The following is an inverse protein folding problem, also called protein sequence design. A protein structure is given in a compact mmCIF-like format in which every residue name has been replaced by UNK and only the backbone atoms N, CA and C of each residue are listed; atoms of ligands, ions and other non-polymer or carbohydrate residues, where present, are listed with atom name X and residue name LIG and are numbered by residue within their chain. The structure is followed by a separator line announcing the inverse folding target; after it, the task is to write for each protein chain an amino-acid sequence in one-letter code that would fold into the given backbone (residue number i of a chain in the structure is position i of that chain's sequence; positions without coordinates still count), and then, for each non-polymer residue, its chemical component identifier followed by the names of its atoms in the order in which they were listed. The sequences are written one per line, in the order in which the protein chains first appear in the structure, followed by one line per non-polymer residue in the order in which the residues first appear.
data_IF_595473367174
#
_entry.id   IF_595473367174
#
_cell.length_a   1.000
_cell.length_b   1.000
_cell.length_c   1.000
_cell.angle_alpha   90.00
_cell.angle_beta   90.00
_cell.angle_gamma   90.00
#
_symmetry.space_group_name_H-M   'P 1'
#
loop_
_entity.id
_entity.type
_entity.pdbx_description
1 polymer ?
#
# COMPACT_ATOMS: atom_id res chain seq x y z
N UNK A 1 15.76 20.45 -3.00
CA UNK A 1 16.64 19.92 -1.95
C UNK A 1 16.83 18.51 -1.31
N UNK A 2 15.37 17.33 -1.33
CA UNK A 2 15.34 16.41 -1.22
C UNK A 2 15.88 15.49 -2.91
N UNK A 3 15.46 15.99 -4.12
CA UNK A 3 15.77 15.50 -5.37
C UNK A 3 17.39 15.64 -5.69
N UNK A 4 17.95 16.58 -5.27
CA UNK A 4 19.49 16.85 -4.98
C UNK A 4 20.13 15.76 -3.77
N UNK A 5 19.71 15.42 -2.52
CA UNK A 5 20.41 14.65 -1.57
C UNK A 5 19.98 13.29 -2.54
N UNK A 6 18.79 12.97 -3.33
CA UNK A 6 19.04 11.70 -3.88
C UNK A 6 20.27 11.61 -4.83
N UNK A 7 20.34 12.25 -5.74
CA UNK A 7 20.98 12.27 -6.75
C UNK A 7 22.32 12.39 -6.32
N UNK A 8 22.98 12.76 -5.73
CA UNK A 8 24.38 12.90 -5.06
C UNK A 8 24.31 11.69 -4.41
N UNK A 9 23.53 10.96 -3.35
CA UNK A 9 23.97 9.07 -3.22
C UNK A 9 23.82 8.36 -4.04
N UNK A 10 22.93 8.87 -5.38
CA UNK A 10 23.35 8.04 -6.67
C UNK A 10 24.80 8.03 -7.42
N UNK A 11 25.39 9.28 -7.61
CA UNK A 11 26.68 9.67 -7.48
C UNK A 11 27.49 8.57 -6.87
N UNK A 12 27.33 9.13 -5.56
CA UNK A 12 28.15 8.19 -4.68
C UNK A 12 28.24 6.60 -4.55
N UNK A 13 27.28 6.28 -4.95
CA UNK A 13 26.86 4.92 -4.99
C UNK A 13 27.24 4.16 -6.09
N UNK A 14 26.73 4.91 -7.63
CA UNK A 14 27.61 4.44 -9.18
C UNK A 14 29.23 5.02 -9.21
N UNK A 15 30.28 6.17 -8.01
CA UNK A 15 31.34 5.85 -8.37
C UNK A 15 31.74 4.80 -7.65
N UNK A 16 32.38 3.96 -8.24
CA UNK A 16 32.93 2.78 -7.57
C UNK A 16 34.12 2.86 -6.72
N UNK A 17 34.02 3.75 -5.40
CA UNK A 17 34.09 4.24 -4.52
C UNK A 17 35.31 2.56 -3.61
N UNK A 18 36.49 3.02 -3.67
CA UNK A 18 36.91 1.45 -3.18
C UNK A 18 37.18 1.39 -1.24
N UNK A 19 36.32 2.25 -1.17
CA UNK A 19 36.11 2.11 0.26
C UNK A 19 34.39 1.54 0.93
N UNK A 20 34.12 0.56 1.21
CA UNK A 20 33.31 -0.16 1.20
C UNK A 20 31.78 0.64 2.21
N UNK A 21 32.56 1.04 3.30
CA UNK A 21 31.77 2.11 4.32
C UNK A 21 31.12 2.88 3.49
N UNK A 22 31.74 3.23 2.72
CA UNK A 22 30.97 5.01 1.79
C UNK A 22 29.97 4.23 1.35
N UNK A 23 30.04 3.15 0.00
CA UNK A 23 29.05 2.54 -0.47
C UNK A 23 28.16 2.20 0.28
N UNK A 24 28.24 1.81 1.85
CA UNK A 24 27.07 1.58 2.51
C UNK A 24 26.12 2.82 2.83
N UNK A 25 26.91 3.58 3.61
CA UNK A 25 26.65 5.04 3.91
C UNK A 25 25.49 5.18 2.63
N UNK A 26 26.11 5.48 0.93
CA UNK A 26 25.33 5.92 0.22
C UNK A 26 23.98 4.87 0.03
N UNK A 27 23.89 3.99 -0.30
CA UNK A 27 22.91 2.75 0.07
C UNK A 27 21.96 3.57 1.22
N UNK A 28 22.57 3.75 2.25
CA UNK A 28 21.26 4.36 3.44
C UNK A 28 20.80 5.36 3.03
N UNK A 29 21.78 6.11 2.98
CA UNK A 29 21.33 7.67 2.51
C UNK A 29 19.85 7.46 1.45
N UNK A 30 20.45 6.90 0.30
CA UNK A 30 19.63 6.74 -0.98
C UNK A 30 18.09 5.79 -0.22
N UNK A 31 17.94 5.37 0.35
CA UNK A 31 17.10 4.31 0.94
C UNK A 31 16.32 5.43 2.09
N UNK A 32 16.83 5.95 2.40
CA UNK A 32 16.30 7.22 3.76
C UNK A 32 15.92 8.76 3.10
N UNK A 33 16.70 8.74 1.80
CA UNK A 33 15.90 10.04 0.93
C UNK A 33 14.96 9.36 0.44
N UNK A 34 14.62 8.15 -0.30
CA UNK A 34 13.50 8.05 -1.07
C UNK A 34 12.32 7.44 -0.03
N UNK A 35 12.72 7.44 1.00
CA UNK A 35 11.45 7.16 2.04
C UNK A 35 11.13 8.68 2.50
N UNK A 36 11.99 9.49 2.77
CA UNK A 36 11.59 10.75 2.81
C UNK A 36 10.12 11.47 1.78
N UNK A 37 10.74 11.25 0.39
CA UNK A 37 10.54 11.89 -0.66
C UNK A 37 8.62 11.20 -0.80
N UNK A 38 8.78 10.17 -0.45
CA UNK A 38 7.32 9.24 -0.89
C UNK A 38 6.18 9.56 0.73
N UNK A 39 7.16 10.13 1.63
CA UNK A 39 6.38 10.51 3.10
C UNK A 39 5.74 11.81 2.69
N UNK A 40 6.63 12.63 2.16
CA UNK A 40 6.46 14.23 1.80
C UNK A 40 5.21 13.81 0.60
N UNK A 41 5.13 12.88 -0.21
CA UNK A 41 4.10 12.64 -1.47
C UNK A 41 3.03 12.71 -0.82
N UNK A 42 2.77 11.97 0.33
CA UNK A 42 2.24 10.96 0.89
C UNK A 42 1.10 11.96 1.83
N UNK A 43 1.67 12.94 2.58
CA UNK A 43 1.61 13.84 2.96
C UNK A 43 0.25 15.50 2.27
N UNK A 44 1.49 15.26 0.77
CA UNK A 44 0.73 16.50 0.26
C UNK A 44 -0.41 15.96 -0.20
N UNK A 45 -0.46 14.86 -0.95
CA UNK A 45 -2.30 13.98 -1.34
C UNK A 45 -3.16 13.81 -0.44
N UNK A 46 -2.33 13.62 0.82
CA UNK A 46 -3.60 13.59 2.12
C UNK A 46 -4.26 14.52 2.45
N UNK A 47 -3.20 16.21 2.50
CA UNK A 47 -3.43 17.22 2.53
C UNK A 47 -4.50 17.83 1.46
N UNK A 48 -4.29 17.23 0.25
CA UNK A 48 -5.09 17.82 -0.73
C UNK A 48 -6.53 17.26 -0.70
N UNK A 49 -6.28 16.13 -0.59
CA UNK A 49 -7.68 15.37 -0.15
C UNK A 49 -8.34 15.74 0.52
N UNK A 50 -7.98 15.99 1.61
CA UNK A 50 -8.73 16.78 2.68
C UNK A 50 -9.17 18.27 2.71
N UNK A 51 -8.76 18.68 1.64
CA UNK A 51 -8.93 20.23 1.44
C UNK A 51 -10.00 20.31 0.05
N UNK A 52 -10.72 19.01 -0.75
CA UNK A 52 -11.25 19.21 -1.47
C UNK A 52 -10.57 19.24 -3.25
N UNK A 53 -9.03 20.06 -2.95
CA UNK A 53 -8.36 20.87 -4.08
C UNK A 53 -7.97 20.03 -4.96
N UNK A 54 -8.43 18.24 -5.21
CA UNK A 54 -7.97 17.49 -5.99
C UNK A 54 -8.82 17.89 -7.71
N UNK A 55 -8.15 17.83 -8.31
CA UNK A 55 -8.98 17.38 -9.65
C UNK A 55 -8.77 15.51 -9.71
N UNK A 56 -9.85 15.38 -9.72
CA UNK A 56 -10.19 14.17 -10.13
C UNK A 56 -10.07 13.77 -11.40
N UNK A 57 -9.37 12.85 -11.86
CA UNK A 57 -8.95 12.54 -13.40
C UNK A 57 -9.55 10.64 -13.36
N UNK A 58 -11.35 10.53 -12.67
CA UNK A 58 -11.69 9.79 -12.93
C UNK A 58 -12.16 9.05 -14.01
N UNK A 59 -11.65 7.73 -14.46
CA UNK A 59 -12.02 6.86 -15.49
C UNK A 59 -12.37 5.73 -15.27
N UNK A 60 -13.45 5.09 -16.27
CA UNK A 60 -13.62 3.71 -16.08
C UNK A 60 -11.97 2.84 -15.87
N UNK A 61 -11.88 2.13 -14.56
CA UNK A 61 -10.99 1.48 -14.50
C UNK A 61 -11.21 -0.32 -14.16
N UNK A 62 -10.93 -1.25 -15.15
CA UNK A 62 -11.11 -2.50 -14.98
C UNK A 62 -10.24 -3.39 -13.71
N UNK A 63 -11.06 -3.12 -12.51
CA UNK A 63 -9.98 -3.60 -11.24
C UNK A 63 -9.44 -5.19 -11.56
N UNK A 64 -10.10 -5.99 -12.06
CA UNK A 64 -9.38 -7.30 -12.01
C UNK A 64 -8.21 -7.30 -12.57
N UNK A 65 -7.97 -6.18 -13.76
CA UNK A 65 -6.95 -6.28 -14.61
C UNK A 65 -5.67 -5.59 -13.89
N UNK A 66 -5.92 -4.67 -12.64
CA UNK A 66 -5.07 -4.11 -11.95
C UNK A 66 -4.56 -5.25 -10.29
N UNK A 67 -5.23 -5.91 -10.02
CA UNK A 67 -5.35 -6.69 -8.86
C UNK A 67 -4.38 -8.04 -10.04
N UNK A 68 -4.63 -8.06 -10.91
CA UNK A 68 -3.76 -9.19 -11.68
C UNK A 68 -2.18 -8.78 -11.57
N UNK A 69 -2.11 -7.47 -12.20
CA UNK A 69 -0.77 -6.31 -12.02
C UNK A 69 -0.55 -6.09 -11.42
N UNK A 70 -0.59 -6.10 -9.95
CA UNK A 70 -0.52 -6.13 -8.53
C UNK A 70 0.07 -7.43 -8.13
N UNK A 71 -0.93 -8.50 -8.33
CA UNK A 71 -0.12 -9.39 -7.69
C UNK A 71 1.13 -9.83 -8.70
N UNK A 72 0.93 -9.56 -10.01
CA UNK A 72 2.71 -9.73 -10.75
C UNK A 72 3.75 -9.37 -10.08
N UNK A 73 3.48 -7.68 -9.45
CA UNK A 73 4.44 -6.62 -9.18
C UNK A 73 5.13 -7.08 -7.88
N UNK A 74 4.32 -8.26 -6.81
CA UNK A 74 4.48 -8.77 -5.94
C UNK A 74 4.92 -9.67 -5.43
N UNK A 75 5.10 -10.73 -6.60
CA UNK A 75 5.14 -12.42 -6.51
C UNK A 75 6.66 -12.26 -5.76
N UNK A 76 7.85 -11.84 -6.16
CA UNK A 76 8.77 -11.66 -5.82
C UNK A 76 9.42 -11.59 -4.40
N UNK A 77 8.88 -10.25 -3.82
CA UNK A 77 8.62 -10.05 -2.41
C UNK A 77 8.05 -11.07 -1.90
N UNK A 78 6.90 -11.36 -2.13
CA UNK A 78 6.01 -12.57 -1.24
C UNK A 78 6.87 -13.39 -0.80
N UNK A 79 7.30 -14.14 -2.52
CA UNK A 79 8.54 -15.84 -2.33
C UNK A 79 9.44 -15.12 -1.09
N UNK A 80 10.50 -14.11 -1.07
CA UNK A 80 11.23 -13.76 -0.17
C UNK A 80 10.43 -13.71 1.11
N UNK A 81 9.72 -13.29 1.44
CA UNK A 81 8.85 -13.72 2.56
C UNK A 81 8.40 -14.69 3.05
N UNK A 82 8.57 -16.11 2.03
CA UNK A 82 7.56 -17.38 2.30
C UNK A 82 5.90 -16.96 2.27
N UNK A 83 5.76 -16.11 1.65
CA UNK A 83 4.15 -15.99 1.58
C UNK A 83 3.88 -16.40 0.65
N UNK A 84 2.17 -17.28 0.32
CA UNK A 84 1.47 -17.65 -0.89
C UNK A 84 0.68 -16.73 -1.09
N UNK A 85 0.82 -16.03 -2.43
CA UNK A 85 -0.42 -15.59 -2.84
C UNK A 85 -1.49 -16.47 -3.50
N UNK A 86 -2.91 -16.42 -2.93
CA UNK A 86 -4.25 -16.62 -3.73
C UNK A 86 -5.13 -15.59 -4.46
N UNK A 87 -4.92 -15.47 -5.46
CA UNK A 87 -6.03 -14.67 -5.94
C UNK A 87 -7.69 -15.10 -6.32
N UNK A 88 -8.37 -14.74 -6.52
CA UNK A 88 -9.77 -14.90 -6.98
C UNK A 88 -10.74 -13.76 -7.39
N UNK A 89 -10.78 -13.77 -8.76
CA UNK A 89 -11.92 -12.91 -9.06
C UNK A 89 -13.31 -13.41 -10.39
N UNK A 90 -13.71 -12.96 -10.37
CA UNK A 90 -14.97 -13.37 -11.37
C UNK A 90 -14.20 -12.96 -13.02
N UNK A 91 -14.95 -14.29 -13.53
CA UNK A 91 -14.49 -14.28 -15.62
C UNK A 91 -14.69 -12.80 -15.93
N UNK A 92 -15.96 -12.30 -15.46
CA UNK A 92 -16.16 -10.40 -16.14
C UNK A 92 -15.81 -9.66 -15.57
N UNK A 93 -15.43 -9.11 -16.44
CA UNK A 93 -14.63 -7.71 -15.96
C UNK A 93 -15.87 -6.86 -15.12
N UNK A 94 -14.99 -6.18 -14.21
CA UNK A 94 -15.52 -5.63 -13.44
C UNK A 94 -15.49 -4.16 -13.10
N UNK A 95 -16.19 -3.03 -13.12
CA UNK A 95 -15.41 -1.69 -13.90
C UNK A 95 -15.82 -0.99 -12.66
N UNK A 96 -15.18 0.19 -12.57
CA UNK A 96 -15.82 1.58 -11.59
C UNK A 96 -15.03 2.51 -12.05
N UNK A 97 -15.53 3.64 -11.38
CA UNK A 97 -14.61 4.77 -11.44
C UNK A 97 -13.78 5.05 -10.62
N UNK A 98 -12.65 5.50 -10.90
CA UNK A 98 -11.13 5.58 -10.33
C UNK A 98 -10.31 6.74 -11.15
N UNK A 99 -9.69 7.26 -10.56
CA UNK A 99 -7.75 7.54 -11.12
C UNK A 99 -7.17 6.14 -10.92
N UNK A 100 -6.31 5.34 -12.11
CA UNK A 100 -6.11 4.05 -11.31
C UNK A 100 -4.55 4.60 -11.19
N UNK A 101 -3.84 5.34 -11.34
CA UNK A 101 -2.61 6.13 -10.67
C UNK A 101 -3.14 5.80 -9.01
N UNK A 102 -4.24 6.77 -8.39
CA UNK A 102 -4.23 6.44 -6.99
C UNK A 102 -4.98 5.39 -6.52
N UNK A 103 -5.62 4.79 -7.26
CA UNK A 103 -6.24 3.18 -7.05
C UNK A 103 -4.74 2.23 -7.07
N UNK A 104 -4.00 2.09 -7.69
CA UNK A 104 -2.64 1.64 -8.14
C UNK A 104 -2.02 1.52 -6.19
N UNK A 105 -1.93 3.17 -6.58
CA UNK A 105 -1.30 3.81 -4.89
C UNK A 105 -1.67 3.01 -3.58
N UNK A 106 -3.32 2.98 -3.84
CA UNK A 106 -4.22 2.02 -2.52
C UNK A 106 -3.53 0.65 -2.13
N UNK A 107 -3.30 -0.27 -3.82
CA UNK A 107 -3.08 -1.46 -3.91
C UNK A 107 -1.60 -1.71 -3.05
N UNK A 108 -0.80 -0.83 -3.89
CA UNK A 108 0.52 -0.64 -3.62
C UNK A 108 1.01 -0.95 -1.99
N UNK A 109 0.11 0.30 -1.40
CA UNK A 109 0.05 0.68 0.21
C UNK A 109 -0.23 -0.46 1.15
N UNK A 110 -1.38 -1.74 0.36
CA UNK A 110 -2.09 -2.55 1.23
C UNK A 110 -0.67 -3.58 1.00
N UNK A 111 -0.70 -4.19 0.18
CA UNK A 111 0.51 -4.90 -0.36
C UNK A 111 1.98 -4.90 0.55
N UNK A 112 2.49 -3.77 0.63
CA UNK A 112 3.76 -3.09 1.17
C UNK A 112 3.50 -3.46 2.78
N UNK A 113 2.28 -3.59 3.33
CA UNK A 113 1.54 -3.68 4.58
C UNK A 113 1.70 -5.22 4.75
N UNK A 114 1.14 -6.16 3.69
CA UNK A 114 1.07 -7.19 3.78
C UNK A 114 2.65 -8.50 3.92
N UNK A 115 3.48 -7.49 3.19
CA UNK A 115 4.68 -8.21 3.12
C UNK A 115 5.37 -7.42 4.53
N UNK A 116 5.38 -6.31 4.95
CA UNK A 116 5.75 -5.93 6.39
C UNK A 116 5.23 -7.04 7.65
N UNK A 117 3.73 -7.12 7.62
CA UNK A 117 3.42 -7.67 9.13
C UNK A 117 2.68 -8.89 8.92
N UNK A 118 2.58 -9.91 7.59
CA UNK A 118 2.42 -10.78 7.18
C UNK A 118 3.03 -11.42 8.06
N UNK A 119 2.74 -13.14 8.86
CA UNK A 119 3.28 -14.47 9.56
C UNK A 119 4.19 -14.71 8.22
N UNK A 120 5.14 -14.74 8.51
CA UNK A 120 5.74 -15.73 7.59
C UNK A 120 5.43 -17.55 7.22
N UNK A 121 5.41 -18.21 5.85
CA UNK A 121 5.10 -19.54 5.77
C UNK A 121 3.45 -19.67 5.87
N UNK A 122 2.71 -18.10 5.61
CA UNK A 122 1.16 -18.52 5.78
C UNK A 122 0.78 -17.53 4.23
N UNK A 123 -0.19 -17.72 4.18
CA UNK A 123 -1.48 -17.38 2.83
C UNK A 123 -1.69 -16.09 2.71
N UNK A 124 -1.94 -15.54 1.93
CA UNK A 124 -2.20 -13.78 1.19
C UNK A 124 -2.85 -14.15 0.40
N UNK A 125 -4.65 -13.10 0.72
CA UNK A 125 -5.76 -13.70 -0.18
C UNK A 125 -6.21 -12.20 -0.97
N UNK A 126 -5.78 -12.12 -1.90
CA UNK A 126 -6.60 -11.36 -2.84
C UNK A 126 -7.61 -11.51 -3.50
N UNK A 127 -8.66 -10.94 -3.38
CA UNK A 127 -10.24 -11.39 -3.78
C UNK A 127 -11.02 -10.01 -4.31
N UNK A 128 -11.34 -10.16 -5.41
CA UNK A 128 -12.24 -9.30 -6.33
C UNK A 128 -14.04 -10.32 -6.47
N UNK A 129 -14.91 -9.36 -5.80
CA UNK A 129 -16.30 -10.13 -5.93
C UNK A 129 -17.22 -8.62 -6.86
N UNK A 130 -18.13 -8.90 -7.02
CA UNK A 130 -18.97 -7.78 -7.34
C UNK A 130 -20.73 -8.31 -6.32
N UNK A 131 -21.37 -7.59 -5.79
CA UNK A 131 -22.48 -7.42 -5.10
C UNK A 131 -23.14 -6.20 -5.01
N UNK A 132 -24.18 -6.33 -5.44
CA UNK A 132 -25.02 -5.13 -5.20
C UNK A 132 -24.53 -4.01 -5.70
N UNK A 133 -24.56 -4.24 -6.83
CA UNK A 133 -23.72 -2.89 -7.50
C UNK A 133 -22.36 -2.37 -7.02
N UNK A 134 -21.45 -3.26 -6.24
CA UNK A 134 -20.30 -2.89 -5.52
C UNK A 134 -19.33 -3.54 -6.00
N UNK A 135 -17.86 -3.39 -6.42
CA UNK A 135 -16.86 -4.15 -6.64
C UNK A 135 -16.48 -4.27 -4.99
N UNK A 136 -16.34 -5.58 -4.71
CA UNK A 136 -15.65 -5.56 -3.23
C UNK A 136 -14.07 -6.42 -3.44
N UNK A 137 -13.57 -5.20 -2.94
CA UNK A 137 -11.98 -5.74 -2.88
C UNK A 137 -11.49 -6.38 -1.75
N UNK A 138 -10.98 -7.36 -1.46
CA UNK A 138 -10.29 -7.75 0.04
C UNK A 138 -8.79 -8.22 -0.22
N UNK A 139 -8.12 -7.50 0.70
CA UNK A 139 -6.78 -8.18 0.77
C UNK A 139 -6.83 -8.52 2.44
N UNK A 140 -6.11 -9.86 2.44
CA UNK A 140 -6.45 -10.73 4.01
C UNK A 140 -5.09 -10.98 4.45
N UNK A 141 -4.49 -11.21 5.27
CA UNK A 141 -3.37 -12.39 5.66
C UNK A 141 -3.38 -12.37 7.07
N UNK A 142 -2.92 -13.23 7.49
CA UNK A 142 -2.80 -13.91 8.99
C UNK A 142 -1.51 -12.78 9.22
N UNK A 143 -1.87 -11.53 10.72
CA UNK A 143 -0.36 -11.14 11.65
C UNK A 143 0.52 -12.21 12.17
N UNK A 144 2.02 -11.67 12.30
CA UNK A 144 2.81 -12.44 12.69
C UNK A 144 3.04 -11.57 14.05
N UNK A 145 2.22 -10.63 14.46
CA UNK A 145 1.84 -10.39 15.64
C UNK A 145 0.46 -10.38 15.97
N UNK A 146 0.35 -10.77 17.25
CA UNK A 146 -1.34 -10.82 17.80
C UNK A 146 -1.83 -9.32 17.38
N UNK A 147 -3.45 -9.15 17.33
CA UNK A 147 -3.90 -8.19 16.70
C UNK A 147 -4.82 -7.60 18.22
N UNK A 148 -4.42 -7.34 19.28
CA UNK A 148 -4.92 -7.35 20.58
C UNK A 148 -5.34 -5.68 20.33
N UNK A 149 -5.97 -4.66 18.95
CA UNK A 149 -6.26 -3.58 18.96
C UNK A 149 -7.78 -3.98 18.42
N UNK A 150 -8.94 -3.16 18.75
CA UNK A 150 -9.84 -2.62 17.51
C UNK A 150 -9.34 -2.23 16.29
N UNK A 151 -10.49 -3.04 15.33
CA UNK A 151 -9.83 -2.18 13.39
C UNK A 151 -9.99 -0.62 14.23
N UNK A 152 -10.53 0.29 14.41
CA UNK A 152 -10.55 1.79 15.11
C UNK A 152 -9.05 1.81 15.52
N UNK A 153 -8.81 1.57 16.54
CA UNK A 153 -7.91 1.44 17.84
C UNK A 153 -6.57 1.54 16.64
N UNK A 154 -6.62 0.28 15.63
CA UNK A 154 -5.38 0.16 14.67
C UNK A 154 -5.24 1.03 14.05
N UNK A 155 -6.78 1.82 13.14
CA UNK A 155 -6.30 2.44 12.23
C UNK A 155 -5.72 4.01 12.83
N UNK A 156 -6.15 4.25 14.34
CA UNK A 156 -5.66 5.71 15.10
C UNK A 156 -4.22 5.40 15.20
N UNK A 157 -3.81 4.46 15.36
CA UNK A 157 -2.51 4.20 15.45
C UNK A 157 -1.31 4.11 14.69
N UNK A 158 -2.18 3.70 13.21
CA UNK A 158 -1.30 3.99 12.15
C UNK A 158 -1.76 5.85 11.60
N UNK A 159 -2.40 6.28 12.12
CA UNK A 159 -2.74 7.80 11.52
C UNK A 159 -1.73 8.87 13.12
N UNK A 160 -1.34 8.08 14.09
CA UNK A 160 -0.12 8.66 14.84
C UNK A 160 1.09 8.82 15.04
N UNK A 161 1.57 7.71 14.01
CA UNK A 161 2.73 6.94 13.59
C UNK A 161 3.40 6.72 14.96
N UNK A 162 3.23 6.00 15.58
CA UNK A 162 3.57 5.21 16.97
C UNK A 162 4.97 5.18 16.51
N UNK A 163 5.64 5.96 17.11
CA UNK A 163 7.33 5.60 17.10
C UNK A 163 8.04 4.89 17.86
N UNK A 164 7.24 4.07 18.08
CA UNK A 164 7.84 3.13 19.31
C UNK A 164 8.30 1.88 18.93
N UNK A 165 8.40 1.53 17.59
CA UNK A 165 9.02 0.23 16.98
C UNK A 165 9.63 0.79 15.43
N UNK A 166 11.16 -0.16 15.79
CA UNK A 166 12.42 0.16 15.25
C UNK A 166 11.79 -0.74 13.45
N UNK A 167 10.54 -0.75 13.11
CA UNK A 167 10.39 -1.11 12.10
C UNK A 167 10.24 -0.42 10.66
N UNK A 168 10.98 -0.53 9.87
CA UNK A 168 10.70 0.03 8.52
C UNK A 168 9.28 0.70 8.04
N UNK A 169 8.96 1.93 8.46
CA UNK A 169 7.81 2.34 7.70
C UNK A 169 7.02 3.89 7.97
N UNK A 170 6.87 4.18 7.47
CA UNK A 170 5.96 5.69 8.03
C UNK A 170 4.56 5.61 8.80
N UNK A 171 4.10 4.19 9.47
CA UNK A 171 2.80 4.01 9.56
C UNK A 171 1.77 4.84 9.20
N UNK A 172 2.21 5.51 7.58
CA UNK A 172 0.81 6.21 6.77
C UNK A 172 0.32 5.69 5.59
N UNK A 173 0.93 4.56 5.58
CA UNK A 173 -0.08 3.12 4.52
C UNK A 173 -1.49 3.37 4.41
N UNK A 174 -1.62 2.60 5.47
CA UNK A 174 -3.58 2.84 5.34
C UNK A 174 -4.35 3.31 5.93
N UNK A 175 -3.81 5.04 6.48
CA UNK A 175 -4.45 6.13 6.39
C UNK A 175 -4.43 6.65 4.65
N UNK A 176 -3.32 6.64 4.31
CA UNK A 176 -3.32 6.86 2.86
C UNK A 176 -4.63 6.30 1.98
N UNK A 177 -4.36 5.11 2.04
CA UNK A 177 -5.09 3.74 1.40
C UNK A 177 -6.60 4.33 1.50
N UNK A 178 -6.74 4.72 2.64
CA UNK A 178 -8.51 5.03 3.07
C UNK A 178 -8.68 6.43 2.21
N UNK A 179 -7.95 7.42 2.81
CA UNK A 179 -8.06 8.34 2.17
C UNK A 179 -7.99 8.71 0.22
N UNK A 180 -7.04 7.60 -0.21
CA UNK A 180 -7.60 7.53 -1.88
C UNK A 180 -8.93 7.15 -1.78
N UNK A 181 -9.03 6.10 -1.13
CA UNK A 181 -10.27 5.19 -0.99
C UNK A 181 -11.51 5.96 -1.40
N UNK A 182 -11.54 6.76 0.02
CA UNK A 182 -12.79 7.69 0.08
C UNK A 182 -13.06 8.64 -0.82
N UNK A 183 -11.59 9.49 -1.42
CA UNK A 183 -11.51 10.67 -2.46
C UNK A 183 -12.13 10.15 -3.85
N UNK A 184 -12.16 8.58 -4.01
CA UNK A 184 -13.17 8.40 -5.42
C UNK A 184 -14.26 7.57 -5.35
N UNK A 185 -14.99 7.51 -4.27
CA UNK A 185 -16.14 7.28 -3.83
C UNK A 185 -16.43 6.41 -3.40
N UNK A 186 -15.57 5.34 -2.75
CA UNK A 186 -15.04 4.51 -2.34
C UNK A 186 -15.02 4.61 -0.51
N UNK A 187 -15.08 3.20 0.02
CA UNK A 187 -15.12 2.97 1.27
C UNK A 187 -13.96 2.02 1.39
N UNK A 188 -13.28 2.01 2.95
CA UNK A 188 -12.25 1.06 2.94
C UNK A 188 -12.94 0.87 4.57
N UNK A 189 -12.80 -0.71 4.91
CA UNK A 189 -12.56 -1.38 6.34
C UNK A 189 -11.72 -1.93 6.43
N UNK A 190 -11.48 -1.55 7.76
CA UNK A 190 -10.57 -2.59 8.18
C UNK A 190 -11.71 -3.68 9.72
N UNK A 191 -10.87 -5.31 9.00
CA UNK A 191 -11.27 -6.52 9.50
C UNK A 191 -10.50 -7.14 10.60
N UNK A 192 -10.34 -7.17 11.91
CA UNK A 192 -9.65 -8.47 12.30
C UNK A 192 -10.16 -9.18 13.48
N UNK A 193 -9.83 -10.31 12.88
CA UNK A 193 -10.54 -11.55 14.06
C UNK A 193 -8.79 -12.43 14.92
N UNK A 194 -8.59 -12.01 15.68
CA UNK A 194 -7.30 -12.96 16.58
C UNK A 194 -6.15 -12.00 15.35
N UNK A 195 -5.42 -12.91 15.34
CA UNK A 195 -4.39 -12.14 14.23
C UNK A 195 -4.91 -12.38 12.89
N UNK A 196 -5.76 -12.51 12.31
CA UNK A 196 -6.50 -12.29 11.06
C UNK A 196 -6.74 -10.46 11.05
N UNK A 197 -5.78 -10.33 9.43
CA UNK A 197 -6.14 -9.21 8.91
C UNK A 197 -6.68 -9.14 7.61
N UNK A 198 -7.43 -8.00 7.58
CA UNK A 198 -8.34 -7.94 6.38
C UNK A 198 -8.45 -6.81 6.42
N UNK A 199 -8.49 -6.25 4.96
CA UNK A 199 -9.08 -4.79 4.49
C UNK A 199 -10.02 -4.97 3.48
N UNK A 200 -10.92 -4.23 3.20
CA UNK A 200 -12.36 -4.55 2.63
C UNK A 200 -12.21 -3.20 1.67
N UNK A 201 -11.93 -2.63 0.46
CA UNK A 201 -12.19 -1.84 -0.41
C UNK A 201 -13.63 -2.06 -0.77
N UNK A 202 -14.83 -0.87 -1.20
CA UNK A 202 -15.96 -1.35 -1.82
C UNK A 202 -16.11 0.45 -2.72
N UNK A 203 -16.50 -0.26 -3.55
CA UNK A 203 -16.39 1.06 -4.80
C UNK A 203 -17.74 0.85 -5.37
N UNK A 204 -18.83 1.56 -5.97
CA UNK A 204 -20.24 1.79 -7.05
C UNK A 204 -19.06 0.93 -8.24
N UNK A 205 -19.64 -0.17 -8.52
CA UNK A 205 -19.62 -0.66 -10.24
C UNK A 205 -20.52 0.36 -11.32
N UNK A 206 -19.79 0.33 -12.70
CA UNK A 206 -20.06 0.86 -13.86
C UNK A 206 -20.68 -0.20 -14.53
N UNK A 207 -21.68 0.36 -16.00
CA UNK A 207 -22.35 -0.49 -16.17
C UNK A 207 -20.80 -0.88 -17.63
#
# INVERSE_FOLDING_TARGET
PLTSIVNYADLIEKEQCDNPTITEYAGVLHRQSDRLKRLIEDLVEASKASTGNLEELLAPCEVGVMLTQTAGEYEQKLQEKDLVLFTSQPEQPIKIMADGRRLWRVFDNLMNNVCKYAQRSTRVYLTLEEKNGQAIISFKNISREPLNLSADELMERFVRGDRSRHTEGSGLGLSIAKSLTELQGGSMELVTDGDLFKVVLRFPTIA
#
